data_IF_170206465289
#
_entry.id   IF_170206465289
#
_cell.length_a   1.000
_cell.length_b   1.000
_cell.length_c   1.000
_cell.angle_alpha   90.00
_cell.angle_beta   90.00
_cell.angle_gamma   90.00
#
_symmetry.space_group_name_H-M   'P 1'
#
loop_
_entity.id
_entity.type
_entity.pdbx_description
1 polymer ?
#
# COMPACT_ATOMS: atom_id res chain seq x y z
N UNK A 1 12.78 -26.51 57.93
CA UNK A 1 12.91 -24.57 56.86
C UNK A 1 13.47 -25.36 55.84
N UNK A 2 12.63 -25.33 54.87
CA UNK A 2 13.15 -26.02 53.48
C UNK A 2 13.92 -24.77 52.81
N UNK A 3 15.16 -24.98 52.52
CA UNK A 3 16.37 -24.32 52.08
C UNK A 3 15.67 -24.41 50.65
N UNK A 4 14.58 -23.22 50.21
CA UNK A 4 14.51 -22.59 48.48
C UNK A 4 16.09 -22.74 47.92
N UNK A 5 16.00 -23.61 47.11
CA UNK A 5 17.60 -23.32 46.01
C UNK A 5 16.91 -22.39 44.96
N UNK A 6 17.95 -21.13 45.55
CA UNK A 6 18.31 -20.51 44.28
C UNK A 6 18.45 -20.18 42.95
N UNK A 7 18.81 -21.56 42.48
CA UNK A 7 19.13 -21.57 41.16
C UNK A 7 17.65 -22.14 40.49
N UNK A 8 16.15 -22.77 41.25
CA UNK A 8 15.16 -23.19 40.89
C UNK A 8 14.18 -22.11 40.66
N UNK A 9 14.59 -20.76 41.86
CA UNK A 9 13.67 -19.51 41.70
C UNK A 9 14.41 -18.83 40.32
N UNK A 10 15.18 -18.65 40.19
CA UNK A 10 15.92 -18.11 38.64
C UNK A 10 15.50 -18.82 37.51
N UNK A 11 15.33 -20.32 37.62
CA UNK A 11 14.89 -20.67 36.28
C UNK A 11 13.50 -20.50 36.12
N UNK A 12 12.56 -20.91 37.14
CA UNK A 12 10.85 -20.71 36.71
C UNK A 12 11.08 -19.06 36.97
N UNK A 13 11.33 -18.30 37.32
CA UNK A 13 11.02 -16.82 36.61
C UNK A 13 11.57 -17.08 35.24
N UNK A 14 12.35 -17.21 34.98
CA UNK A 14 13.18 -17.09 33.29
C UNK A 14 11.54 -17.75 32.44
N UNK A 15 11.76 -18.69 32.65
CA UNK A 15 10.31 -19.69 32.13
C UNK A 15 9.01 -18.93 32.16
N UNK A 16 8.75 -18.19 33.42
CA UNK A 16 7.44 -17.48 33.46
C UNK A 16 7.72 -16.27 32.43
N UNK A 17 8.89 -15.86 32.38
CA UNK A 17 9.43 -14.27 31.32
C UNK A 17 9.11 -14.62 29.57
N UNK A 18 9.88 -16.04 29.62
CA UNK A 18 9.88 -16.46 28.09
C UNK A 18 8.41 -16.65 27.48
N UNK A 19 7.20 -17.44 28.67
CA UNK A 19 5.85 -17.72 28.58
C UNK A 19 5.16 -16.36 28.29
N UNK A 20 5.56 -15.25 29.34
CA UNK A 20 4.64 -14.24 28.96
C UNK A 20 5.15 -13.28 27.77
N UNK A 21 6.27 -13.19 27.35
CA UNK A 21 6.80 -12.74 25.99
C UNK A 21 6.03 -13.73 24.94
N UNK A 22 6.31 -14.95 24.56
CA UNK A 22 5.31 -15.57 23.67
C UNK A 22 4.05 -15.17 23.61
N UNK A 23 3.35 -15.59 24.94
CA UNK A 23 1.84 -14.72 24.79
C UNK A 23 1.81 -13.32 24.47
N UNK A 24 2.49 -12.52 24.85
CA UNK A 24 2.47 -10.71 24.17
C UNK A 24 3.01 -10.62 22.71
N UNK A 25 4.13 -11.77 22.12
CA UNK A 25 4.35 -11.56 20.92
C UNK A 25 2.94 -12.00 19.98
N UNK A 26 2.69 -13.48 20.56
CA UNK A 26 1.20 -13.83 20.10
C UNK A 26 0.46 -13.19 19.92
N UNK A 27 -0.15 -12.48 20.86
CA UNK A 27 -1.17 -11.60 21.08
C UNK A 27 -0.69 -10.48 20.02
N UNK A 28 0.22 -9.59 19.88
CA UNK A 28 0.90 -8.82 19.20
C UNK A 28 0.41 -9.26 17.63
N UNK A 29 0.82 -10.95 17.17
CA UNK A 29 0.39 -11.45 15.65
C UNK A 29 -0.94 -10.94 15.51
N UNK A 30 -2.03 -11.09 16.77
CA UNK A 30 -2.86 -11.58 16.27
C UNK A 30 -3.77 -10.16 16.59
N UNK A 31 -2.78 -8.84 17.41
CA UNK A 31 -3.96 -7.58 17.31
C UNK A 31 -4.66 -7.36 16.01
N UNK A 32 -4.31 -7.08 14.97
CA UNK A 32 -4.53 -6.62 13.63
C UNK A 32 -6.17 -7.62 13.63
N UNK A 33 -6.10 -8.71 13.38
CA UNK A 33 -6.99 -9.28 13.61
C UNK A 33 -8.34 -9.53 14.64
N UNK A 34 -7.74 -9.40 15.72
CA UNK A 34 -8.59 -8.77 17.05
C UNK A 34 -9.81 -7.64 16.42
N UNK A 35 -8.83 -6.68 16.24
CA UNK A 35 -9.17 -5.06 15.52
C UNK A 35 -10.17 -5.24 14.30
N UNK A 36 -9.85 -5.93 13.55
CA UNK A 36 -10.84 -6.70 12.66
C UNK A 36 -12.23 -6.85 12.96
N UNK A 37 -12.30 -7.93 13.65
CA UNK A 37 -12.96 -9.27 14.08
C UNK A 37 -13.81 -7.66 15.26
N UNK A 38 -13.56 -7.02 15.72
CA UNK A 38 -14.22 -6.12 16.38
C UNK A 38 -14.83 -4.85 15.78
N UNK A 39 -13.95 -4.33 14.86
CA UNK A 39 -14.90 -3.28 13.79
C UNK A 39 -16.23 -4.13 12.61
N UNK A 40 -15.78 -5.66 12.42
CA UNK A 40 -17.33 -5.95 11.88
C UNK A 40 -18.21 -6.17 12.99
N UNK A 41 -18.14 -6.23 13.87
CA UNK A 41 -19.08 -6.58 15.04
C UNK A 41 -19.89 -5.51 14.95
N UNK A 42 -18.90 -4.21 15.05
CA UNK A 42 -19.37 -2.66 15.19
C UNK A 42 -20.15 -2.77 14.68
N UNK A 43 -19.86 -2.68 13.38
CA UNK A 43 -20.73 -2.08 11.99
C UNK A 43 -21.82 -3.00 11.60
N UNK A 44 -21.73 -4.47 12.23
CA UNK A 44 -23.19 -5.57 12.26
C UNK A 44 -23.93 -4.97 13.77
N UNK A 45 -23.64 -4.07 14.41
CA UNK A 45 -24.73 -4.00 15.28
C UNK A 45 -25.20 -2.69 14.53
N UNK A 46 -24.83 -1.63 13.99
CA UNK A 46 -24.76 -0.15 13.11
C UNK A 46 -25.45 -0.20 12.23
N UNK A 47 -25.16 -1.00 11.23
CA UNK A 47 -25.52 -1.35 9.89
C UNK A 47 -27.15 -2.57 10.08
N UNK A 48 -26.66 -3.34 11.07
CA UNK A 48 -27.19 -4.64 10.59
C UNK A 48 -27.19 -5.02 9.42
N UNK A 49 -28.33 -5.75 8.89
CA UNK A 49 -28.48 -7.27 7.71
C UNK A 49 -27.51 -6.36 6.37
N UNK A 50 -27.64 -5.02 6.41
CA UNK A 50 -27.11 -4.39 5.18
C UNK A 50 -25.62 -4.64 4.99
N UNK A 51 -25.11 -4.41 6.27
CA UNK A 51 -23.55 -4.54 6.20
C UNK A 51 -22.76 -5.28 5.68
N UNK A 52 -23.69 -6.80 5.78
CA UNK A 52 -23.36 -8.12 5.07
C UNK A 52 -24.15 -8.39 3.65
N UNK A 53 -24.70 -7.39 2.99
CA UNK A 53 -25.08 -7.40 1.87
C UNK A 53 -24.23 -8.01 0.79
N UNK A 54 -24.72 -8.35 -0.06
CA UNK A 54 -24.07 -8.89 -1.32
C UNK A 54 -22.99 -7.19 -2.18
N UNK A 55 -24.11 -6.63 -1.94
CA UNK A 55 -24.07 -4.96 -2.96
C UNK A 55 -22.81 -4.28 -2.10
N UNK A 56 -23.17 -4.54 -0.72
CA UNK A 56 -21.72 -3.65 0.38
C UNK A 56 -20.57 -4.20 0.28
N UNK A 57 -20.17 -6.08 0.26
CA UNK A 57 -19.23 -6.62 0.39
C UNK A 57 -18.77 -6.03 -1.10
N UNK A 58 -19.11 -5.75 -1.96
CA UNK A 58 -18.74 -5.63 -3.67
C UNK A 58 -18.10 -4.56 -3.73
N UNK A 59 -19.09 -3.20 -2.85
CA UNK A 59 -18.40 -2.01 -2.91
C UNK A 59 -17.30 -1.98 -1.41
N UNK A 60 -17.04 -2.46 -0.79
CA UNK A 60 -15.49 -2.88 -0.01
C UNK A 60 -14.91 -3.35 -0.90
N UNK A 61 -15.05 -4.53 -1.51
CA UNK A 61 -13.52 -4.90 -2.11
C UNK A 61 -13.20 -4.23 -3.40
N UNK A 62 -14.34 -2.74 -4.32
CA UNK A 62 -13.59 -2.25 -4.89
C UNK A 62 -12.77 -0.73 -4.25
N UNK A 63 -13.32 -0.61 -2.95
CA UNK A 63 -12.67 0.57 -2.43
C UNK A 63 -11.50 0.30 -1.93
N UNK A 64 -11.68 -0.89 -1.21
CA UNK A 64 -9.91 -1.54 -1.07
C UNK A 64 -9.26 -2.00 -1.93
N UNK A 65 -8.92 -1.92 -3.03
CA UNK A 65 -9.01 -2.54 -4.27
C UNK A 65 -6.85 -1.23 -4.63
N UNK A 66 -7.65 -0.17 -4.38
CA UNK A 66 -6.42 0.60 -4.08
C UNK A 66 -5.74 0.65 -3.67
N UNK A 67 -5.80 0.76 -2.38
CA UNK A 67 -4.95 1.50 -0.93
C UNK A 67 -4.51 0.02 -0.69
N UNK A 68 -5.05 -1.13 -1.38
CA UNK A 68 -4.13 -2.62 -1.23
C UNK A 68 -2.93 -2.71 -2.10
N UNK A 69 -2.81 -2.29 -3.16
CA UNK A 69 -1.87 -2.15 -4.18
C UNK A 69 -1.10 -1.28 -3.69
N UNK A 70 -1.26 0.14 -3.54
CA UNK A 70 -0.44 0.97 -2.38
C UNK A 70 0.46 0.70 -1.30
N UNK A 71 -0.53 -0.24 -0.72
CA UNK A 71 0.27 -0.75 0.49
C UNK A 71 1.37 -2.22 0.19
N UNK A 72 0.69 -2.96 -0.79
CA UNK A 72 1.90 -3.63 -1.44
C UNK A 72 3.10 -3.31 -1.67
N UNK A 73 3.27 -1.84 -2.40
CA UNK A 73 4.42 -0.88 -2.90
C UNK A 73 5.02 -0.44 -1.24
N UNK A 74 4.57 -0.29 -0.44
CA UNK A 74 5.13 0.39 0.54
C UNK A 74 5.51 -0.70 1.44
N UNK A 75 5.22 -1.95 1.35
CA UNK A 75 5.60 -2.69 2.54
C UNK A 75 7.20 -3.19 1.97
N UNK A 76 7.55 -3.01 0.30
CA UNK A 76 8.96 -3.29 -0.19
C UNK A 76 9.82 -1.89 0.67
N UNK A 77 9.39 -0.85 0.92
CA UNK A 77 9.74 0.57 1.79
C UNK A 77 10.55 0.48 2.64
N UNK A 78 9.17 -0.30 3.61
CA UNK A 78 9.42 -0.26 5.20
C UNK A 78 10.30 -1.58 5.45
N UNK A 79 10.61 -2.62 4.22
CA UNK A 79 11.01 -3.66 4.56
C UNK A 79 12.67 -3.08 4.84
N UNK A 80 13.11 -2.08 3.68
CA UNK A 80 14.32 -1.67 3.76
C UNK A 80 14.38 -0.34 5.06
N UNK A 81 13.32 -0.21 5.56
CA UNK A 81 13.93 0.31 7.14
C UNK A 81 13.47 2.11 6.54
N UNK A 82 13.00 1.93 5.48
CA UNK A 82 12.82 3.72 4.41
C UNK A 82 10.98 3.99 5.21
N UNK A 83 11.23 5.59 4.89
CA UNK A 83 9.58 5.88 4.66
C UNK A 83 9.50 6.75 3.48
N UNK A 84 8.10 6.32 2.87
CA UNK A 84 7.80 6.83 1.87
C UNK A 84 6.98 7.66 2.22
N UNK A 85 6.77 8.86 2.22
CA UNK A 85 5.65 10.04 2.20
C UNK A 85 4.94 10.38 0.98
N UNK A 86 5.63 10.26 -0.24
CA UNK A 86 5.07 10.79 -1.38
C UNK A 86 4.20 10.01 -2.13
N UNK A 87 3.91 9.27 -1.87
CA UNK A 87 2.48 8.35 -2.20
C UNK A 87 1.46 9.16 -2.83
N UNK A 88 0.42 9.89 -1.56
CA UNK A 88 -0.46 10.68 -2.31
C UNK A 88 -0.49 11.43 -3.31
N UNK A 89 1.01 12.09 -3.12
CA UNK A 89 1.51 13.35 -4.18
C UNK A 89 1.44 12.24 -5.58
N UNK A 90 2.54 11.22 -5.79
CA UNK A 90 2.63 10.22 -6.74
C UNK A 90 1.20 10.06 -7.40
N UNK A 91 0.32 9.25 -6.57
CA UNK A 91 -0.70 8.01 -6.86
C UNK A 91 -1.98 9.49 -7.74
N UNK A 92 -1.77 11.26 -7.04
CA UNK A 92 -3.00 11.81 -7.55
C UNK A 92 -2.17 12.74 -8.79
N UNK A 93 -0.75 12.61 -9.30
CA UNK A 93 -0.09 12.98 -9.85
C UNK A 93 -0.18 12.41 -10.82
N UNK A 94 -0.15 10.72 -10.95
CA UNK A 94 -0.47 9.37 -11.87
C UNK A 94 -1.79 9.99 -12.50
N UNK A 95 -2.56 9.79 -11.58
CA UNK A 95 -4.47 10.11 -12.17
C UNK A 95 -4.41 11.34 -12.76
N UNK A 96 -4.24 12.15 -12.11
CA UNK A 96 -4.09 13.73 -13.27
C UNK A 96 -3.14 13.52 -14.56
N UNK A 97 -2.14 12.82 -14.67
CA UNK A 97 -1.44 12.60 -15.86
C UNK A 97 -2.29 11.84 -16.70
N UNK A 98 -3.10 10.57 -16.17
CA UNK A 98 -3.81 9.63 -17.09
C UNK A 98 -5.24 10.40 -17.42
N UNK A 99 -5.87 11.31 -17.23
CA UNK A 99 -6.82 11.91 -16.93
C UNK A 99 -6.87 12.83 -18.42
N UNK A 100 -5.02 13.70 -18.27
CA UNK A 100 -5.34 14.62 -19.30
C UNK A 100 -4.83 13.91 -20.62
N UNK A 101 -3.91 12.92 -20.40
CA UNK A 101 -4.13 12.34 -21.61
C UNK A 101 -5.38 11.57 -22.25
N UNK A 102 -5.90 10.72 -21.99
CA UNK A 102 -7.09 9.72 -21.85
C UNK A 102 -8.24 10.91 -22.82
N UNK A 103 -8.58 10.29 -23.28
CA UNK A 103 -9.99 11.27 -23.91
C UNK A 103 -10.82 11.74 -22.69
N UNK A 104 -10.76 12.86 -23.18
CA UNK A 104 -11.07 13.35 -21.68
C UNK A 104 -12.54 15.06 -22.14
N UNK A 105 -12.98 15.89 -21.37
CA UNK A 105 -13.99 16.82 -21.40
C UNK A 105 -12.79 18.38 -21.85
N UNK A 106 -11.41 18.48 -21.65
CA UNK A 106 -11.20 19.75 -21.39
C UNK A 106 -9.75 19.51 -22.66
N UNK A 107 -8.90 18.03 -22.59
CA UNK A 107 -8.30 18.23 -23.71
C UNK A 107 -8.47 17.51 -25.10
N UNK A 108 -7.42 17.91 -26.49
CA UNK A 108 -7.84 16.90 -27.45
C UNK A 108 -7.22 15.84 -27.91
N UNK A 109 -6.75 15.51 -26.30
CA UNK A 109 -5.28 14.37 -26.35
C UNK A 109 -6.42 12.88 -26.39
N UNK A 110 -6.17 11.73 -27.36
CA UNK A 110 -6.56 10.35 -26.99
C UNK A 110 -5.32 9.55 -27.17
N UNK A 111 -4.24 9.54 -26.26
CA UNK A 111 -3.30 8.42 -26.12
C UNK A 111 -4.00 7.17 -25.57
N UNK A 112 -4.85 6.48 -25.40
CA UNK A 112 -5.66 5.59 -24.88
C UNK A 112 -4.56 4.72 -23.77
N UNK A 113 -4.71 3.91 -24.21
CA UNK A 113 -3.42 2.79 -23.12
C UNK A 113 -2.32 2.90 -22.92
N UNK A 114 -1.81 4.33 -23.57
CA UNK A 114 -0.08 5.25 -23.56
C UNK A 114 -0.65 5.85 -22.81
N UNK A 115 -1.53 6.79 -21.90
CA UNK A 115 -1.57 7.28 -20.98
C UNK A 115 -1.39 6.64 -20.00
N UNK A 116 -1.50 5.55 -19.95
CA UNK A 116 -1.09 4.70 -18.24
C UNK A 116 -0.04 4.40 -18.42
N UNK A 117 0.73 4.35 -19.44
CA UNK A 117 2.46 4.05 -19.28
C UNK A 117 3.12 5.28 -19.19
N UNK A 118 2.88 6.66 -19.60
CA UNK A 118 3.18 7.56 -19.34
C UNK A 118 2.94 7.99 -17.52
N UNK A 119 1.70 7.72 -17.50
CA UNK A 119 1.18 7.92 -16.03
C UNK A 119 2.16 7.29 -14.91
N UNK A 120 2.20 6.44 -15.32
CA UNK A 120 3.36 5.14 -14.24
C UNK A 120 4.77 5.40 -14.55
N UNK A 121 4.99 5.56 -15.82
CA UNK A 121 6.76 6.11 -16.27
C UNK A 121 7.19 6.93 -15.15
N UNK A 122 6.15 8.57 -15.34
CA UNK A 122 6.67 9.39 -14.17
C UNK A 122 6.79 9.41 -12.89
N UNK A 123 5.49 8.20 -12.48
CA UNK A 123 5.33 8.13 -11.42
C UNK A 123 6.75 7.28 -10.67
N UNK A 124 7.12 6.52 -11.41
CA UNK A 124 8.80 5.88 -11.66
C UNK A 124 9.62 6.76 -11.32
N UNK A 125 9.73 7.74 -12.16
CA UNK A 125 11.06 8.74 -12.30
C UNK A 125 11.15 9.41 -11.02
N UNK A 126 10.01 9.70 -10.69
CA UNK A 126 9.57 10.48 -9.06
C UNK A 126 10.41 9.62 -8.32
N UNK A 127 9.60 8.47 -8.05
CA UNK A 127 10.22 7.14 -7.38
C UNK A 127 11.97 6.95 -6.97
N UNK A 128 12.77 6.60 -8.29
CA UNK A 128 13.67 6.75 -8.58
C UNK A 128 14.26 7.92 -8.12
N UNK A 129 14.42 9.40 -8.47
CA UNK A 129 14.52 10.44 -7.98
C UNK A 129 14.59 10.05 -6.19
N UNK A 130 13.74 10.73 -5.85
CA UNK A 130 13.44 9.95 -4.26
C UNK A 130 14.62 8.91 -3.61
N UNK A 131 14.63 8.09 -4.43
CA UNK A 131 15.86 6.81 -4.00
C UNK A 131 17.62 7.46 -4.30
N UNK A 132 17.77 8.43 -5.44
CA UNK A 132 18.66 8.63 -5.31
C UNK A 132 19.13 10.08 -4.47
N UNK A 133 18.34 10.87 -4.21
CA UNK A 133 18.28 11.60 -3.08
C UNK A 133 18.69 10.88 -1.80
N UNK A 134 17.73 9.89 -1.44
CA UNK A 134 18.47 9.22 -0.44
C UNK A 134 19.86 8.28 -0.23
N UNK A 135 20.25 7.64 -1.25
CA UNK A 135 21.63 7.21 -1.25
C UNK A 135 22.44 8.12 -1.43
N UNK A 136 22.76 8.71 -2.66
CA UNK A 136 23.64 9.67 -2.84
C UNK A 136 23.73 11.06 -2.06
N UNK A 137 22.97 11.52 -1.64
CA UNK A 137 22.66 13.17 -1.19
C UNK A 137 22.36 12.63 0.56
N UNK A 138 22.25 11.18 0.62
CA UNK A 138 22.41 11.25 2.38
C UNK A 138 21.34 11.63 2.70
N UNK A 139 19.91 12.43 2.04
CA UNK A 139 18.76 12.75 2.50
C UNK A 139 18.29 11.84 3.13
N UNK A 140 17.63 12.15 4.54
CA UNK A 140 16.33 10.95 5.29
C UNK A 140 15.22 10.51 4.52
N UNK A 141 15.03 9.03 4.14
CA UNK A 141 14.03 9.11 2.83
C UNK A 141 12.97 9.66 3.41
N UNK A 142 12.55 10.18 4.47
CA UNK A 142 10.80 10.34 4.88
C UNK A 142 11.33 12.13 4.43
N UNK A 143 12.47 13.05 4.73
CA UNK A 143 12.56 14.09 4.44
C UNK A 143 12.46 14.41 2.47
N UNK A 144 13.02 12.99 1.90
CA UNK A 144 12.94 13.41 0.32
C UNK A 144 11.76 13.33 -0.37
N UNK A 145 10.89 12.03 0.47
CA UNK A 145 9.65 11.24 0.16
C UNK A 145 8.74 12.74 0.17
N UNK A 146 8.64 13.25 1.54
CA UNK A 146 7.69 14.53 2.09
C UNK A 146 8.16 15.55 0.78
N UNK A 147 8.90 16.08 0.39
CA UNK A 147 9.12 17.00 -0.98
C UNK A 147 8.81 16.57 -2.08
N UNK A 148 8.97 15.16 -2.35
CA UNK A 148 8.60 14.64 -3.93
C UNK A 148 7.17 14.91 -3.45
N UNK A 149 6.02 14.69 -2.23
CA UNK A 149 4.70 14.80 -2.61
C UNK A 149 4.50 16.33 -2.74
N UNK A 150 4.76 17.05 -2.43
CA UNK A 150 4.38 18.67 -2.98
C UNK A 150 4.55 18.32 -4.31
N UNK A 151 5.63 18.33 -4.73
CA UNK A 151 6.27 18.43 -6.12
C UNK A 151 5.17 17.87 -7.07
N UNK A 152 5.20 16.30 -7.12
CA UNK A 152 3.83 15.21 -8.12
C UNK A 152 2.29 15.95 -7.64
N UNK A 153 2.06 16.69 -6.05
CA UNK A 153 1.33 17.29 -6.04
C UNK A 153 1.06 18.72 -7.04
N UNK A 154 1.93 19.45 -7.25
CA UNK A 154 1.82 20.29 -7.74
C UNK A 154 2.43 20.12 -9.75
N UNK A 155 3.32 19.11 -9.80
CA UNK A 155 2.59 18.79 -11.05
C UNK A 155 1.62 18.13 -11.85
N UNK A 156 0.81 17.55 -10.83
CA UNK A 156 -0.85 16.95 -11.21
C UNK A 156 -1.63 18.28 -11.59
N UNK A 157 -1.09 19.39 -10.25
CA UNK A 157 -2.55 20.85 -10.52
C UNK A 157 -1.74 21.23 -11.70
N UNK A 158 -0.58 21.36 -12.30
CA UNK A 158 -0.20 22.22 -13.24
C UNK A 158 -0.90 21.33 -14.23
N UNK A 159 -0.92 20.53 -14.43
CA UNK A 159 -1.21 19.38 -15.83
C UNK A 159 -2.54 19.60 -15.76
N UNK A 160 -3.18 20.00 -14.79
CA UNK A 160 -5.39 19.93 -15.86
C UNK A 160 -5.35 21.28 -15.71
N UNK A 161 -4.27 22.75 -15.36
CA UNK A 161 -4.34 23.91 -15.20
C UNK A 161 -5.73 24.08 -14.00
N UNK A 162 -5.48 23.99 -12.93
CA UNK A 162 -6.61 24.30 -12.38
C UNK A 162 -8.34 23.15 -12.37
N UNK A 163 -8.35 22.67 -13.48
CA UNK A 163 -9.85 22.50 -14.41
C UNK A 163 -9.66 20.85 -14.42
N UNK A 164 -9.88 20.34 -13.11
CA UNK A 164 -9.61 18.41 -13.15
C UNK A 164 -10.55 17.98 -14.54
N UNK A 165 -10.25 17.24 -15.67
CA UNK A 165 -10.93 16.97 -16.51
C UNK A 165 -11.76 15.85 -16.22
N UNK A 166 -13.22 15.95 -16.92
CA UNK A 166 -13.96 14.67 -17.00
C UNK A 166 -13.61 13.64 -18.16
N UNK A 167 -13.41 12.57 -17.86
CA UNK A 167 -12.90 10.87 -18.62
C UNK A 167 -14.15 10.75 -19.09
N UNK A 168 -13.83 10.64 -20.67
CA UNK A 168 -14.82 10.65 -21.45
C UNK A 168 -14.69 8.69 -22.63
N UNK A 169 -13.85 8.29 -21.77
CA UNK A 169 -13.64 6.78 -22.65
C UNK A 169 -14.44 5.95 -21.92
N UNK A 170 -15.24 5.25 -23.13
CA UNK A 170 -16.14 4.47 -22.49
C UNK A 170 -15.36 2.92 -21.98
N UNK A 171 -14.74 2.82 -22.04
CA UNK A 171 -13.63 2.11 -21.70
C UNK A 171 -13.34 1.68 -20.51
N UNK A 172 -12.80 2.82 -20.26
CA UNK A 172 -12.16 3.03 -18.40
C UNK A 172 -13.79 3.58 -17.56
N UNK A 173 -14.36 4.57 -18.50
CA UNK A 173 -15.78 4.75 -17.55
C UNK A 173 -16.76 3.72 -16.86
N UNK A 174 -16.33 2.36 -17.90
CA UNK A 174 -16.87 1.10 -17.80
C UNK A 174 -15.50 0.12 -16.80
N UNK A 175 -14.68 0.28 -16.59
CA UNK A 175 -14.09 -0.06 -15.51
C UNK A 175 -14.48 -0.53 -14.06
N UNK A 176 -14.51 0.83 -13.46
CA UNK A 176 -14.93 0.81 -11.97
C UNK A 176 -16.56 -0.10 -11.40
N UNK A 177 -17.24 -0.42 -12.87
CA UNK A 177 -18.40 -0.45 -12.88
C UNK A 177 -18.61 -2.48 -13.30
N UNK A 178 -17.60 -2.98 -13.82
CA UNK A 178 -17.62 -4.15 -14.64
C UNK A 178 -16.72 -4.87 -13.90
N UNK A 179 -17.77 -5.74 -13.04
CA UNK A 179 -17.60 -7.24 -12.60
C UNK A 179 -17.06 -8.40 -13.63
N UNK A 180 -16.14 -9.19 -12.94
CA UNK A 180 -15.89 -10.50 -13.36
C UNK A 180 -15.90 -11.63 -12.38
N UNK A 181 -16.69 -12.47 -12.41
CA UNK A 181 -17.18 -13.71 -11.76
C UNK A 181 -18.36 -13.19 -10.51
N UNK A 182 -18.83 -12.14 -10.45
CA UNK A 182 -19.32 -11.56 -9.31
C UNK A 182 -18.50 -10.87 -8.60
N UNK A 183 -17.64 -10.22 -8.85
CA UNK A 183 -16.21 -9.72 -8.28
C UNK A 183 -16.22 -8.24 -8.95
N UNK A 184 -15.83 -6.85 -8.32
CA UNK A 184 -15.44 -6.10 -9.29
C UNK A 184 -13.89 -6.11 -10.05
N UNK A 185 -13.89 -6.03 -11.28
CA UNK A 185 -12.70 -5.93 -12.31
C UNK A 185 -11.13 -5.42 -11.45
N UNK A 186 -11.53 -4.58 -10.98
CA UNK A 186 -10.59 -3.82 -10.52
C UNK A 186 -9.68 -4.58 -8.95
N UNK A 187 -10.74 -5.22 -8.39
CA UNK A 187 -10.60 -6.37 -7.17
C UNK A 187 -9.18 -7.33 -8.08
N UNK A 188 -9.80 -7.49 -8.84
CA UNK A 188 -9.09 -8.70 -9.53
C UNK A 188 -7.49 -8.40 -9.87
N UNK A 189 -7.62 -6.94 -10.30
CA UNK A 189 -6.24 -6.75 -10.88
C UNK A 189 -5.00 -6.42 -9.26
N UNK A 190 -6.14 -5.92 -8.18
CA UNK A 190 -5.42 -5.98 -6.99
C UNK A 190 -4.91 -7.13 -6.48
N UNK A 191 -5.96 -8.45 -6.78
CA UNK A 191 -5.10 -9.95 -6.31
C UNK A 191 -3.95 -10.29 -7.37
N UNK A 192 -4.18 -9.84 -8.54
CA UNK A 192 -2.71 -10.10 -9.27
C UNK A 192 -1.71 -9.33 -9.05
N UNK A 193 -1.56 -8.22 -8.50
CA UNK A 193 -0.88 -7.45 -8.15
C UNK A 193 -0.01 -7.69 -6.97
N UNK A 194 -0.83 -8.53 -5.86
CA UNK A 194 -0.74 -8.72 -4.71
C UNK A 194 -0.06 -10.47 -4.45
N UNK A 195 -0.35 -11.25 -5.80
CA UNK A 195 0.17 -12.48 -6.03
C UNK A 195 1.72 -12.04 -6.57
N UNK A 196 1.91 -10.84 -8.12
CA UNK A 196 3.03 -10.51 -8.19
C UNK A 196 4.35 -10.20 -6.91
N UNK A 197 3.67 -9.17 -6.59
CA UNK A 197 4.12 -8.56 -5.19
C UNK A 197 5.01 -9.55 -4.51
N UNK A 198 4.13 -10.75 -3.68
CA UNK A 198 4.56 -11.97 -2.88
C UNK A 198 5.55 -12.82 -3.49
N UNK A 199 5.27 -13.40 -5.04
CA UNK A 199 6.21 -13.91 -6.05
C UNK A 199 7.44 -12.80 -5.83
N UNK A 200 7.66 -12.00 -5.86
CA UNK A 200 8.94 -10.80 -6.25
C UNK A 200 9.42 -10.74 -4.68
N UNK A 201 8.77 -10.72 -3.62
CA UNK A 201 9.28 -10.89 -2.39
C UNK A 201 9.94 -12.27 -1.79
N UNK A 202 9.26 -13.52 -2.12
CA UNK A 202 9.88 -14.75 -1.45
C UNK A 202 10.45 -15.40 -2.50
N UNK A 203 10.55 -15.30 -3.69
CA UNK A 203 11.37 -16.33 -4.68
C UNK A 203 12.44 -15.82 -5.68
N UNK A 204 12.16 -14.46 -5.38
CA UNK A 204 13.04 -13.59 -6.94
C UNK A 204 14.53 -13.13 -5.64
N UNK A 205 15.63 -12.95 -6.22
CA UNK A 205 17.33 -12.27 -5.48
C UNK A 205 16.30 -10.97 -4.92
N UNK A 206 15.80 -10.14 -5.71
CA UNK A 206 15.05 -8.62 -5.22
C UNK A 206 14.86 -9.00 -3.96
N UNK A 207 13.48 -9.84 -3.70
CA UNK A 207 13.29 -9.96 -2.17
C UNK A 207 14.31 -10.49 -1.22
N UNK A 208 15.00 -11.33 -1.93
CA UNK A 208 16.16 -11.37 -0.68
C UNK A 208 17.37 -10.19 -0.54
N UNK A 209 17.63 -9.54 -1.50
CA UNK A 209 18.64 -8.24 -0.91
C UNK A 209 17.70 -7.79 0.02
N UNK A 210 16.40 -7.35 -0.26
CA UNK A 210 15.62 -6.24 0.36
C UNK A 210 15.49 -6.74 1.62
N UNK A 211 15.64 -7.68 2.09
CA UNK A 211 15.80 -8.70 3.50
C UNK A 211 16.60 -8.00 4.15
N UNK A 212 18.05 -8.74 3.32
CA UNK A 212 19.43 -8.03 3.92
C UNK A 212 19.82 -6.64 4.21
N UNK A 213 19.78 -5.98 3.07
CA UNK A 213 19.80 -4.47 3.07
C UNK A 213 18.79 -4.44 4.37
N UNK A 214 17.40 -4.40 4.45
CA UNK A 214 16.75 -3.97 5.93
C UNK A 214 16.73 -4.51 6.87
N UNK A 215 18.41 -5.41 7.22
CA UNK A 215 18.61 -5.79 8.90
C UNK A 215 19.90 -5.41 8.65
N UNK A 216 20.85 -4.96 8.27
CA UNK A 216 21.95 -4.46 8.05
C UNK A 216 22.21 -3.85 6.62
N UNK A 217 22.00 -1.71 7.20
CA UNK A 217 22.36 -1.31 6.14
C UNK A 217 24.08 -1.08 5.97
N UNK A 218 24.95 -2.04 5.96
CA UNK A 218 26.19 -1.92 6.19
C UNK A 218 26.86 -3.50 5.47
N UNK A 219 25.69 -4.31 4.49
CA UNK A 219 26.26 -4.94 3.70
C UNK A 219 25.92 -4.70 2.33
#
# INVERSE_FOLDING_TARGET
MMKLNPAATITEEFAERIKSENRSAKMMKLAPLIVLACLVVVFLIVCGASFLSPKNIMNILNQMALPLVVALGLTFVIMLGSIDLSIDGSVGMAGSLFACFVLNSEFAYDLGFLSVVIAVGVSMLCGLLIGLCHVYLKIPSFMASFAFMYICKGIGMVSYQGHPPTIKDPVITALPTTTFLGIPFITWVAIVMFLLCFFIQEYTAFGRHIYAVGTNENI
#
